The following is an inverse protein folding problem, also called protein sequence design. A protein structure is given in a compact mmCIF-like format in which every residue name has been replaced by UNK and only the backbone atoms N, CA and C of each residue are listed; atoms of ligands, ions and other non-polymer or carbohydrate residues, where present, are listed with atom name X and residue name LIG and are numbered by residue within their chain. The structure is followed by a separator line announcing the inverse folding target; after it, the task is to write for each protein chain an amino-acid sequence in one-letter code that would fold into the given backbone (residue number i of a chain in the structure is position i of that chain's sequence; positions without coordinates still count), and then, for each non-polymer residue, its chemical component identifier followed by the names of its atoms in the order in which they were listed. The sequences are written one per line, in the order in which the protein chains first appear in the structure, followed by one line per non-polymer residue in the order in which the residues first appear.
data_IF_537809882371
#
_entry.id   IF_537809882371
#
_cell.length_a   1.000
_cell.length_b   1.000
_cell.length_c   1.000
_cell.angle_alpha   90.00
_cell.angle_beta   90.00
_cell.angle_gamma   90.00
#
_symmetry.space_group_name_H-M   'P 1'
#
loop_
_entity.id
_entity.type
_entity.pdbx_description
1 polymer ?
#
# COMPACT_ATOMS: atom_id res chain seq x y z
N UNK A 1 1.20 -22.72 3.16
CA UNK A 1 0.26 -22.40 1.73
C UNK A 1 0.13 -21.00 1.21
N UNK A 2 0.59 -20.31 -0.02
CA UNK A 2 -0.29 -18.67 -0.61
C UNK A 2 -1.24 -19.52 -1.24
N UNK A 3 -2.21 -18.58 0.04
CA UNK A 3 -3.92 -17.64 -0.38
C UNK A 3 -3.90 -17.04 -1.84
N UNK A 4 -3.80 -15.75 -1.61
CA UNK A 4 -3.15 -15.10 -2.55
C UNK A 4 -2.07 -13.93 -2.33
N UNK A 5 -1.72 -13.02 -3.35
CA UNK A 5 -0.82 -12.17 -3.47
C UNK A 5 -1.73 -10.70 -4.03
N UNK A 6 -0.88 -9.94 -3.91
CA UNK A 6 -1.00 -8.57 -4.82
C UNK A 6 0.60 -8.05 -4.53
N UNK A 7 0.67 -7.69 -5.68
CA UNK A 7 1.92 -6.81 -6.30
C UNK A 7 1.97 -5.27 -6.07
N UNK A 8 0.53 -5.01 -6.09
CA UNK A 8 0.79 -3.50 -6.51
C UNK A 8 0.51 -2.81 -4.98
N UNK A 9 0.05 -3.76 -4.01
CA UNK A 9 -0.06 -3.38 -2.62
C UNK A 9 1.18 -3.86 -1.92
N UNK A 10 1.90 -4.94 -2.32
CA UNK A 10 2.73 -5.31 -1.50
C UNK A 10 2.71 -6.25 -0.11
N UNK A 11 1.84 -7.17 -0.58
CA UNK A 11 0.73 -7.88 0.52
C UNK A 11 0.70 -9.29 0.09
N UNK A 12 0.39 -10.06 0.70
CA UNK A 12 0.62 -11.56 0.67
C UNK A 12 -0.39 -11.94 1.75
N UNK A 13 -1.52 -13.06 1.09
CA UNK A 13 -2.05 -13.96 2.49
C UNK A 13 -1.35 -15.22 2.51
N UNK A 14 -0.88 -15.97 3.89
CA UNK A 14 -0.47 -17.30 3.14
C UNK A 14 -1.24 -18.21 4.90
N UNK A 15 -1.62 -18.94 4.38
CA UNK A 15 -2.58 -20.29 5.58
C UNK A 15 -1.00 -21.22 5.83
N UNK A 16 -1.12 -21.46 7.03
CA UNK A 16 -0.50 -22.95 7.58
C UNK A 16 -1.52 -23.11 8.51
N UNK A 17 -0.93 -24.59 8.39
CA UNK A 17 -1.65 -25.81 8.63
C UNK A 17 -1.16 -26.16 10.35
N UNK A 18 -1.49 -25.04 11.34
CA UNK A 18 -0.58 -25.06 13.09
C UNK A 18 -2.37 -24.58 13.63
N UNK A 19 -2.38 -25.26 14.65
CA UNK A 19 -3.86 -25.22 15.72
C UNK A 19 -2.99 -24.32 16.77
N UNK A 20 -4.01 -23.71 17.64
CA UNK A 20 -3.26 -23.19 18.97
C UNK A 20 -2.84 -21.77 18.94
N UNK A 21 -2.89 -21.60 17.59
CA UNK A 21 -2.59 -19.92 17.33
C UNK A 21 -2.88 -18.98 18.11
N UNK A 22 -2.34 -17.57 19.21
CA UNK A 22 -2.78 -16.69 19.20
C UNK A 22 -3.27 -15.66 17.90
N UNK A 23 -3.77 -15.30 17.98
CA UNK A 23 -4.38 -13.89 16.84
C UNK A 23 -4.09 -12.56 17.39
N UNK A 24 -3.22 -12.11 16.75
CA UNK A 24 -2.72 -10.81 17.02
C UNK A 24 -4.32 -9.49 16.96
N UNK A 25 -4.12 -8.89 17.72
CA UNK A 25 -5.61 -7.77 17.57
C UNK A 25 -4.73 -7.04 16.65
N UNK A 26 -5.77 -6.25 15.86
CA UNK A 26 -5.71 -4.63 15.30
C UNK A 26 -6.16 -3.56 15.85
N UNK A 27 -5.41 -2.62 16.06
CA UNK A 27 -5.61 -1.11 16.16
C UNK A 27 -6.47 -0.28 15.02
N UNK A 28 -6.67 0.44 15.31
CA UNK A 28 -7.26 1.16 14.21
C UNK A 28 -6.19 2.52 13.93
N UNK A 29 -5.85 2.29 12.67
CA UNK A 29 -4.45 2.90 12.40
C UNK A 29 -5.34 4.32 11.97
N UNK A 30 -5.79 4.35 11.79
CA UNK A 30 -6.15 6.40 11.55
C UNK A 30 -5.75 6.72 12.81
N UNK A 31 -6.43 6.38 14.17
CA UNK A 31 -6.06 6.78 15.35
C UNK A 31 -4.29 7.15 15.62
N UNK A 32 -3.72 6.49 14.92
CA UNK A 32 -2.06 6.72 15.06
C UNK A 32 -1.97 7.91 15.12
N UNK A 33 -1.11 8.47 16.10
CA UNK A 33 -0.64 9.77 16.33
C UNK A 33 1.34 9.66 16.35
N UNK A 34 1.74 10.63 15.77
CA UNK A 34 2.95 11.34 15.62
C UNK A 34 3.37 11.17 17.19
N UNK A 35 4.97 10.67 17.33
CA UNK A 35 5.44 10.31 18.63
C UNK A 35 4.87 9.22 19.53
N UNK A 36 3.62 8.63 19.07
CA UNK A 36 3.56 7.44 20.18
C UNK A 36 4.38 6.51 19.78
N UNK A 37 4.49 5.48 20.53
CA UNK A 37 5.33 4.23 20.92
C UNK A 37 5.44 3.24 19.54
N UNK A 38 6.19 2.54 18.99
CA UNK A 38 6.02 1.95 17.78
C UNK A 38 6.82 0.50 18.07
N UNK A 39 6.70 -0.33 17.68
CA UNK A 39 7.75 -1.75 17.77
C UNK A 39 7.28 -2.56 16.85
N UNK A 40 8.63 -2.67 15.53
CA UNK A 40 8.45 -3.48 14.34
C UNK A 40 8.99 -4.92 14.97
N UNK A 41 8.01 -6.21 14.90
CA UNK A 41 8.59 -7.45 14.82
C UNK A 41 8.78 -8.43 13.53
N UNK A 42 9.74 -9.11 13.71
CA UNK A 42 10.05 -9.82 12.94
C UNK A 42 10.87 -11.31 12.97
N UNK A 43 11.57 -11.67 12.27
CA UNK A 43 12.04 -13.62 12.05
C UNK A 43 13.11 -12.98 11.23
N UNK A 44 14.33 -11.84 11.12
CA UNK A 44 15.15 -12.01 10.42
C UNK A 44 16.05 -13.22 10.30
N UNK A 45 16.78 -13.46 8.82
CA UNK A 45 18.13 -14.32 8.59
C UNK A 45 17.66 -15.99 9.08
N UNK A 46 15.93 -15.99 9.55
CA UNK A 46 15.69 -17.51 9.87
C UNK A 46 15.97 -17.60 11.97
N UNK A 47 16.26 -16.63 12.12
CA UNK A 47 16.49 -16.53 13.35
C UNK A 47 15.21 -16.14 14.32
N UNK A 48 15.62 -16.23 15.52
CA UNK A 48 14.66 -15.98 16.54
C UNK A 48 13.90 -14.72 16.61
N UNK A 49 12.98 -14.61 16.87
CA UNK A 49 12.17 -12.84 16.77
C UNK A 49 12.84 -12.16 17.34
N UNK A 50 13.01 -11.48 16.41
CA UNK A 50 13.50 -9.67 16.43
C UNK A 50 12.30 -8.38 16.74
N UNK A 51 12.90 -8.14 17.71
CA UNK A 51 11.99 -6.90 17.64
C UNK A 51 12.65 -5.20 18.12
N UNK A 52 12.13 -4.60 17.30
CA UNK A 52 13.03 -3.05 17.23
C UNK A 52 12.48 -1.98 17.58
N UNK A 53 12.25 -1.15 18.27
CA UNK A 53 11.59 -0.06 18.93
C UNK A 53 11.90 1.63 18.11
N UNK A 54 10.61 1.91 18.20
CA UNK A 54 11.04 4.13 17.72
C UNK A 54 9.50 4.44 18.38
N UNK A 55 9.48 5.11 17.88
CA UNK A 55 8.12 5.83 17.87
C UNK A 55 7.79 6.21 16.14
N UNK A 56 6.13 6.33 16.27
CA UNK A 56 5.67 7.13 14.85
C UNK A 56 6.02 8.28 14.40
N UNK A 57 6.99 8.51 13.52
CA UNK A 57 7.59 9.49 12.45
C UNK A 57 6.31 10.61 11.82
N UNK A 58 6.26 9.66 11.42
CA UNK A 58 4.63 10.25 10.34
C UNK A 58 3.78 9.61 10.25
N UNK A 59 2.15 10.31 10.46
CA UNK A 59 0.70 9.62 9.74
C UNK A 59 0.91 9.87 8.39
N UNK A 60 -0.22 9.23 7.18
CA UNK A 60 -0.23 9.80 6.12
C UNK A 60 0.69 9.77 5.18
N UNK A 61 1.91 9.15 5.05
CA UNK A 61 3.23 9.21 4.51
C UNK A 61 3.02 9.12 3.04
N UNK A 62 3.08 10.35 2.03
CA UNK A 62 3.20 9.59 0.77
C UNK A 62 4.41 9.24 0.22
N UNK A 63 4.75 7.43 -0.26
CA UNK A 63 5.78 7.47 -0.79
C UNK A 63 5.74 6.73 -1.95
N UNK A 64 6.85 7.30 -3.03
CA UNK A 64 6.45 6.33 -3.99
C UNK A 64 7.68 5.91 -4.69
N UNK A 65 7.15 4.25 -5.24
CA UNK A 65 8.23 3.25 -5.37
C UNK A 65 7.67 3.14 -6.45
N UNK A 66 8.45 2.50 -7.77
CA UNK A 66 8.40 1.66 -9.00
C UNK A 66 7.30 2.51 -9.62
N UNK A 67 7.10 3.78 -9.49
CA UNK A 67 5.36 4.41 -10.17
C UNK A 67 4.76 4.16 -9.44
N UNK A 68 4.31 3.38 -8.04
CA UNK A 68 3.22 3.16 -7.24
C UNK A 68 3.11 3.98 -6.03
N UNK A 69 2.59 5.20 -5.90
CA UNK A 69 2.19 5.87 -4.61
C UNK A 69 1.96 4.85 -3.36
N UNK A 70 1.97 5.14 -2.65
CA UNK A 70 1.95 4.69 -0.93
C UNK A 70 1.87 5.35 -0.21
N UNK A 71 0.59 4.99 1.02
CA UNK A 71 0.11 5.79 2.04
C UNK A 71 0.55 5.19 3.31
N UNK A 72 1.65 5.48 3.75
CA UNK A 72 1.87 4.46 4.65
C UNK A 72 2.10 5.66 6.50
N UNK A 73 2.68 4.73 7.60
CA UNK A 73 2.86 5.30 8.88
C UNK A 73 4.41 5.23 8.46
N UNK A 74 5.64 5.85 8.84
CA UNK A 74 6.47 6.04 8.84
C UNK A 74 7.35 5.68 10.77
N UNK A 75 7.78 5.01 10.67
CA UNK A 75 8.67 4.53 11.62
C UNK A 75 10.54 5.09 12.19
N UNK A 76 10.86 5.58 12.86
CA UNK A 76 12.12 5.18 12.91
C UNK A 76 12.96 4.13 13.98
N UNK A 77 12.03 2.92 14.40
CA UNK A 77 12.39 1.74 14.41
C UNK A 77 12.88 1.21 13.64
N UNK A 78 13.93 0.53 13.54
CA UNK A 78 14.68 -0.08 12.53
C UNK A 78 14.12 -1.03 12.09
N UNK A 79 13.51 -1.13 10.62
CA UNK A 79 13.12 -1.89 9.50
C UNK A 79 14.20 -2.33 8.81
N UNK A 80 14.47 -3.72 8.55
CA UNK A 80 15.43 -4.24 7.89
C UNK A 80 15.34 -5.53 7.47
N UNK A 81 15.75 -5.82 6.05
CA UNK A 81 15.86 -7.02 5.77
C UNK A 81 15.08 -8.32 7.05
N UNK A 82 14.17 -9.07 7.18
CA UNK A 82 13.43 -9.66 8.11
C UNK A 82 12.76 -9.34 9.42
N UNK A 83 12.54 -8.11 9.45
CA UNK A 83 11.05 -7.35 9.53
C UNK A 83 10.23 -7.07 8.86
N UNK A 84 10.36 -6.78 7.58
CA UNK A 84 9.42 -6.84 6.76
C UNK A 84 8.28 -7.73 6.20
N UNK A 85 7.07 -7.19 6.11
CA UNK A 85 6.41 -8.39 6.49
C UNK A 85 5.66 -8.53 7.83
N UNK A 86 6.16 -8.50 8.58
CA UNK A 86 6.13 -8.33 9.89
C UNK A 86 5.42 -7.40 10.22
N UNK A 87 4.98 -7.58 11.94
CA UNK A 87 3.82 -6.44 12.51
C UNK A 87 4.41 -5.21 12.79
N UNK A 88 4.09 -3.92 12.79
CA UNK A 88 4.26 -2.76 13.45
C UNK A 88 2.95 -2.64 14.26
N UNK A 89 3.47 -2.64 16.15
CA UNK A 89 2.48 -2.76 16.98
C UNK A 89 3.07 -1.29 17.94
N UNK A 90 1.72 -1.16 18.90
CA UNK A 90 1.78 -0.27 19.14
C UNK A 90 2.07 -0.61 20.82
N UNK A 91 1.79 0.92 21.57
CA UNK A 91 2.11 0.25 23.13
C UNK A 91 1.15 -0.63 23.67
N UNK A 92 -0.40 -0.90 22.75
CA UNK A 92 -0.72 -1.98 23.68
C UNK A 92 -0.82 -3.40 23.07
N UNK A 93 0.55 -3.87 22.23
CA UNK A 93 0.75 -4.65 21.41
C UNK A 93 -0.72 -5.07 20.04
N UNK A 94 -1.23 -3.81 19.71
CA UNK A 94 -1.97 -4.22 18.82
C UNK A 94 -1.46 -3.81 17.26
N UNK A 95 -1.48 -4.46 16.38
CA UNK A 95 -1.24 -4.19 15.03
C UNK A 95 -1.73 -3.14 14.41
N UNK A 96 -0.44 -2.37 14.14
CA UNK A 96 -1.22 -0.79 13.53
C UNK A 96 -0.76 -0.62 11.85
N UNK A 97 -0.08 -1.73 11.64
CA UNK A 97 0.59 -1.70 10.06
C UNK A 97 1.47 -2.87 9.97
N UNK A 98 1.75 -3.13 8.66
CA UNK A 98 2.83 -4.23 7.89
C UNK A 98 3.96 -3.34 7.58
N UNK A 99 4.55 -3.64 8.42
CA UNK A 99 6.49 -3.63 7.92
C UNK A 99 6.77 -3.48 6.44
N UNK A 100 6.88 -2.95 5.56
CA UNK A 100 7.90 -2.76 4.41
C UNK A 100 9.00 -2.33 3.84
N UNK A 101 10.30 -3.20 3.30
CA UNK A 101 11.21 -2.65 3.37
C UNK A 101 11.54 -2.27 1.80
N UNK A 102 10.11 -2.36 0.81
CA UNK A 102 10.33 -1.90 -0.71
C UNK A 102 9.94 -0.33 -0.68
N UNK A 103 9.70 -0.09 0.63
CA UNK A 103 9.50 2.21 0.15
C UNK A 103 11.19 2.26 0.88
N UNK A 104 11.97 1.81 1.28
CA UNK A 104 12.63 2.29 2.35
C UNK A 104 14.02 2.57 1.14
N UNK A 105 14.57 3.62 1.16
CA UNK A 105 15.65 4.00 0.75
C UNK A 105 17.09 3.32 1.03
N UNK A 106 17.98 2.95 -0.23
CA UNK A 106 19.51 2.70 -0.16
C UNK A 106 19.91 3.38 0.64
N UNK A 107 20.69 3.00 1.85
CA UNK A 107 21.91 4.04 2.79
C UNK A 107 20.67 5.17 3.34
N UNK A 108 19.59 4.96 4.05
CA UNK A 108 18.61 6.19 4.18
C UNK A 108 18.75 5.55 5.67
N UNK A 109 19.06 5.32 7.13
CA UNK A 109 19.48 5.32 8.20
C UNK A 109 17.57 5.93 9.43
N UNK A 110 17.07 4.83 9.86
CA UNK A 110 15.97 5.59 11.31
C UNK A 110 14.96 6.37 10.20
N UNK A 111 14.89 5.77 8.77
CA UNK A 111 13.88 5.96 7.89
C UNK A 111 13.29 4.32 7.43
N UNK A 112 11.90 3.84 8.67
CA UNK A 112 11.39 2.55 8.09
C UNK A 112 9.51 3.01 7.15
N UNK A 113 9.03 2.27 6.81
CA UNK A 113 7.79 2.01 6.24
C UNK A 113 6.78 0.98 6.59
N UNK A 114 5.50 1.44 7.54
CA UNK A 114 4.37 0.53 7.15
C UNK A 114 3.20 0.56 6.75
N UNK A 115 3.02 -0.51 5.67
CA UNK A 115 1.04 0.00 5.08
C UNK A 115 0.13 -0.40 6.43
N UNK A 116 -0.66 1.05 6.71
CA UNK A 116 -1.57 0.96 7.66
C UNK A 116 -2.59 -0.40 8.00
N UNK A 117 -2.81 -0.33 9.21
CA UNK A 117 -3.44 -1.67 8.86
C UNK A 117 -4.71 -1.91 8.53
N UNK A 118 -5.53 -0.41 8.59
CA UNK A 118 -6.70 -0.47 7.97
C UNK A 118 -6.80 -0.55 6.48
N UNK A 119 -5.57 0.08 5.59
CA UNK A 119 -5.95 -0.05 4.50
C UNK A 119 -5.64 -1.55 3.58
N UNK A 120 -5.38 -2.68 4.32
CA UNK A 120 -4.85 -3.86 4.22
C UNK A 120 -5.88 -5.10 4.44
N UNK A 121 -7.40 -3.89 4.80
CA UNK A 121 -8.44 -5.10 5.70
C UNK A 121 -9.37 -5.50 4.43
N UNK A 122 -9.58 -5.23 3.61
CA UNK A 122 -10.31 -5.22 2.17
C UNK A 122 -9.95 -6.13 1.38
N UNK A 123 -8.56 -5.49 1.45
CA UNK A 123 -7.41 -6.39 0.37
C UNK A 123 -7.22 -7.93 0.82
N UNK A 124 -7.21 -7.89 2.14
CA UNK A 124 -6.76 -9.49 2.94
C UNK A 124 -8.18 -10.12 2.51
N UNK A 125 -9.98 -9.79 2.55
CA UNK A 125 -10.48 -10.13 2.03
C UNK A 125 -10.63 -10.59 0.83
N UNK A 126 -10.72 -10.12 -0.06
CA UNK A 126 -10.16 -10.23 -1.56
C UNK A 126 -9.51 -11.27 -1.82
N UNK A 127 -7.93 -11.51 -1.31
CA UNK A 127 -6.90 -12.31 -0.98
C UNK A 127 -7.53 -13.79 -0.74
N UNK A 128 -8.10 -13.75 0.33
CA UNK A 128 -9.06 -14.86 0.81
C UNK A 128 -10.04 -15.98 0.37
N UNK A 129 -11.13 -14.62 -0.16
CA UNK A 129 -12.17 -15.11 -1.38
C UNK A 129 -11.81 -15.61 -2.60
N UNK A 130 -11.06 -14.53 -3.16
CA UNK A 130 -10.70 -14.32 -4.51
C UNK A 130 -9.69 -14.96 -5.26
N UNK A 131 -8.20 -15.11 -4.49
CA UNK A 131 -6.97 -15.54 -4.26
C UNK A 131 -6.27 -14.35 -5.13
N UNK A 132 -6.92 -13.22 -5.31
CA UNK A 132 -6.49 -11.95 -6.59
C UNK A 132 -7.21 -10.73 -5.87
N UNK A 133 -6.36 -9.58 -5.50
CA UNK A 133 -7.79 -8.31 -5.75
C UNK A 133 -7.52 -7.89 -6.89
N UNK A 134 -9.49 -7.91 -7.19
CA UNK A 134 -10.32 -7.29 -8.17
C UNK A 134 -10.63 -6.13 -8.35
N UNK A 135 -9.60 -5.17 -9.18
CA UNK A 135 -9.57 -3.73 -9.37
C UNK A 135 -10.43 -3.57 -10.73
N UNK A 136 -11.43 -2.69 -10.83
CA UNK A 136 -11.95 -2.25 -11.89
C UNK A 136 -10.95 -1.66 -12.69
N UNK A 137 -10.93 -1.65 -13.86
CA UNK A 137 -10.83 -0.71 -14.93
C UNK A 137 -11.28 -0.16 -15.88
N UNK A 138 -11.39 0.94 -16.43
CA UNK A 138 -12.24 1.45 -17.93
C UNK A 138 -11.07 1.27 -19.14
N UNK A 139 -9.73 0.63 -19.21
CA UNK A 139 -9.05 1.04 -20.46
C UNK A 139 -9.21 2.20 -21.14
N UNK A 140 -8.69 3.17 -20.89
CA UNK A 140 -8.25 3.95 -21.10
C UNK A 140 -6.65 4.75 -21.06
N UNK A 141 -5.61 5.26 -21.56
CA UNK A 141 -4.64 5.98 -21.26
C UNK A 141 -4.82 7.58 -21.42
N UNK A 142 -4.67 8.16 -20.42
CA UNK A 142 -5.23 9.25 -20.14
C UNK A 142 -4.10 10.11 -19.50
N UNK A 143 -4.04 11.37 -19.55
CA UNK A 143 -3.16 12.55 -19.54
C UNK A 143 -4.04 13.38 -18.57
N UNK A 144 -3.28 14.00 -17.49
CA UNK A 144 -4.05 15.56 -16.60
C UNK A 144 -4.04 16.12 -18.02
N UNK A 145 -4.87 17.40 -18.10
CA UNK A 145 -5.36 18.69 -18.23
C UNK A 145 -5.52 19.88 -17.32
N UNK A 146 -3.94 20.28 -16.61
CA UNK A 146 -3.58 21.49 -16.14
C UNK A 146 -4.39 22.84 -16.87
N UNK A 147 -5.03 23.71 -16.37
CA UNK A 147 -5.74 24.99 -16.68
C UNK A 147 -4.95 25.67 -17.67
N UNK A 148 -3.74 25.47 -17.75
CA UNK A 148 -2.71 26.36 -18.69
C UNK A 148 -2.56 25.53 -20.16
N UNK A 149 -2.39 24.15 -19.88
CA UNK A 149 -2.32 23.63 -20.85
C UNK A 149 -4.20 23.40 -21.68
N UNK A 150 -5.04 23.30 -20.61
CA UNK A 150 -6.48 22.83 -21.59
C UNK A 150 -6.43 24.72 -22.23
N UNK A 151 -5.93 25.67 -21.89
CA UNK A 151 -6.24 26.92 -22.60
C UNK A 151 -5.57 27.25 -23.73
N UNK A 152 -4.57 26.32 -23.45
CA UNK A 152 -3.53 26.61 -24.99
C UNK A 152 -3.68 26.23 -26.01
N UNK A 153 -4.46 24.70 -25.52
CA UNK A 153 -4.89 23.83 -26.44
C UNK A 153 -6.59 24.08 -26.77
N UNK A 154 -6.89 24.62 -26.18
CA UNK A 154 -8.67 25.33 -26.17
C UNK A 154 -9.47 23.91 -25.88
N UNK A 155 -9.04 23.24 -24.99
CA UNK A 155 -9.79 22.24 -24.03
C UNK A 155 -10.47 22.27 -22.86
N UNK A 156 -11.26 21.68 -21.97
CA UNK A 156 -11.40 22.12 -20.84
C UNK A 156 -10.30 21.13 -20.06
N UNK A 157 -10.50 21.25 -18.76
CA UNK A 157 -9.33 20.94 -17.71
C UNK A 157 -10.09 19.73 -17.29
N UNK A 158 -9.17 18.67 -17.02
CA UNK A 158 -9.89 16.93 -16.98
C UNK A 158 -8.80 16.42 -17.57
N UNK A 159 -9.17 15.19 -18.00
CA UNK A 159 -8.51 13.64 -18.10
C UNK A 159 -8.58 13.72 -19.51
N UNK A 160 -7.20 13.83 -20.38
CA UNK A 160 -7.41 13.73 -22.00
C UNK A 160 -7.17 12.35 -22.25
N UNK A 161 -8.31 12.14 -23.14
CA UNK A 161 -7.99 10.38 -23.38
C UNK A 161 -6.93 10.02 -24.18
N UNK A 162 -5.41 10.09 -24.75
CA UNK A 162 -4.57 9.81 -25.31
C UNK A 162 -5.37 8.36 -25.88
N UNK A 163 -5.11 7.55 -25.53
CA UNK A 163 -5.52 6.33 -26.05
C UNK A 163 -7.22 4.96 -25.60
N UNK A 164 -7.73 4.39 -26.15
CA UNK A 164 -8.81 3.71 -25.89
C UNK A 164 -8.03 2.04 -25.83
N UNK A 165 -7.92 1.35 -25.00
CA UNK A 165 -7.88 0.05 -25.06
C UNK A 165 -8.82 -0.85 -25.64
N UNK A 166 -8.20 -2.06 -26.58
CA UNK A 166 -9.10 -2.51 -27.45
C UNK A 166 -10.35 -3.68 -26.73
N UNK A 167 -11.03 -3.47 -27.27
CA UNK A 167 -12.39 -4.55 -26.44
C UNK A 167 -12.16 -4.44 -24.88
N UNK A 168 -11.85 -2.92 -24.61
CA UNK A 168 -12.29 -2.10 -23.16
C UNK A 168 -13.66 -1.64 -22.58
N UNK A 169 -13.99 -1.28 -21.52
CA UNK A 169 -14.89 -1.19 -21.14
C UNK A 169 -15.33 -0.03 -21.69
N UNK A 170 -13.92 1.32 -21.91
CA UNK A 170 -13.97 2.72 -22.50
C UNK A 170 -14.21 2.68 -23.78
N UNK A 171 -13.88 1.10 -24.60
CA UNK A 171 -14.03 1.19 -25.85
C UNK A 171 -15.71 0.39 -26.42
N UNK A 172 -16.33 -0.45 -25.25
CA UNK A 172 -18.04 -0.68 -25.56
C UNK A 172 -18.68 0.52 -25.01
N UNK A 173 -18.24 1.48 -24.36
CA UNK A 173 -19.20 3.10 -23.69
C UNK A 173 -18.78 3.55 -24.96
N UNK A 174 -17.75 4.03 -26.29
CA UNK A 174 -18.06 4.71 -27.21
C UNK A 174 -17.00 5.95 -27.10
N UNK A 175 -15.68 5.45 -25.89
CA UNK A 175 -14.42 6.52 -25.61
C UNK A 175 -14.02 6.86 -27.01
N UNK A 176 -13.40 7.64 -26.98
CA UNK A 176 -12.35 8.45 -28.26
C UNK A 176 -11.32 8.56 -27.70
N UNK A 177 -10.12 8.55 -28.63
CA UNK A 177 -9.07 9.55 -28.61
C UNK A 177 -9.00 10.69 -28.94
N UNK A 178 -8.96 11.51 -27.95
CA UNK A 178 -9.34 13.13 -28.17
C UNK A 178 -10.46 13.60 -27.18
N UNK A 179 -11.30 12.79 -26.42
CA UNK A 179 -11.95 12.76 -25.59
C UNK A 179 -11.38 13.56 -24.24
N UNK A 180 -12.63 14.96 -23.35
CA UNK A 180 -11.48 14.85 -22.41
C UNK A 180 -13.17 14.61 -21.24
N UNK A 181 -12.20 13.75 -20.12
CA UNK A 181 -13.28 13.24 -19.09
C UNK A 181 -13.17 14.69 -18.16
N UNK A 182 -14.30 15.18 -17.44
CA UNK A 182 -14.27 15.84 -16.42
C UNK A 182 -14.92 16.24 -15.39
#
# INVERSE_FOLDING_TARGET
KIVGKDSQTDLAVLKIEKTDLTAAEFADSSQAVVGEFAMAVGSPLGLDTTVTTGIISAVNREVVSDGTKYICIQTDAAINSGNSGGALVNSEGKVIGINTLKLSGNGVEGIGFAIPINSTLDIIDELIEHNKVIRPYIGITGQDLDEETAKKNNLVVGIYVKDVESFSPAEKAGFKIGDVII
#
